data_IF_901085588706
#
_entry.id   IF_901085588706
#
_cell.length_a   1.000
_cell.length_b   1.000
_cell.length_c   1.000
_cell.angle_alpha   90.00
_cell.angle_beta   90.00
_cell.angle_gamma   90.00
#
_symmetry.space_group_name_H-M   'P 1'
#
loop_
_entity.id
_entity.type
_entity.pdbx_description
1 polymer ?
#
# COMPACT_ATOMS: atom_id res chain seq x y z
N UNK A 1 5.49 41.23 -4.22
CA UNK A 1 3.87 41.57 -3.55
C UNK A 1 3.59 40.74 -2.69
N UNK A 2 3.87 40.99 -1.12
CA UNK A 2 3.29 40.27 0.02
C UNK A 2 1.87 40.36 0.53
N UNK A 3 1.37 38.91 0.07
CA UNK A 3 -0.43 39.23 0.70
C UNK A 3 0.02 39.18 2.02
N UNK A 4 -1.47 40.19 2.81
CA UNK A 4 -0.97 40.58 4.07
C UNK A 4 -1.48 39.43 5.04
N UNK A 5 -0.59 38.96 6.07
CA UNK A 5 -1.11 37.85 7.11
C UNK A 5 -2.53 38.37 7.67
N UNK A 6 -3.07 39.44 7.37
CA UNK A 6 -4.42 39.32 8.05
C UNK A 6 -5.52 39.43 7.06
N UNK A 7 -5.54 39.05 6.03
CA UNK A 7 -6.18 38.54 4.60
C UNK A 7 -6.12 36.71 4.59
N UNK A 8 -5.37 36.14 5.34
CA UNK A 8 -5.70 35.18 5.23
C UNK A 8 -6.05 34.70 6.31
N UNK A 9 -6.22 35.11 7.92
CA UNK A 9 -6.83 35.07 8.92
C UNK A 9 -8.06 35.19 8.98
N UNK A 10 -8.56 36.38 7.85
CA UNK A 10 -10.03 36.84 8.03
C UNK A 10 -11.07 36.01 7.19
N UNK A 11 -10.27 35.20 5.98
CA UNK A 11 -10.66 33.96 4.98
C UNK A 11 -10.93 32.88 5.97
N UNK A 12 -9.69 32.73 6.89
CA UNK A 12 -10.06 31.22 7.46
C UNK A 12 -10.76 31.53 8.36
N UNK A 13 -10.96 32.35 9.08
CA UNK A 13 -12.58 33.13 9.90
C UNK A 13 -13.97 32.21 9.37
N UNK A 14 -13.78 33.31 8.18
CA UNK A 14 -14.85 33.25 7.46
C UNK A 14 -15.26 31.63 7.07
N UNK A 15 -14.09 30.73 6.72
CA UNK A 15 -14.39 29.43 6.15
C UNK A 15 -14.64 28.40 7.47
N UNK A 16 -13.97 28.90 8.49
CA UNK A 16 -14.45 28.46 9.63
C UNK A 16 -16.63 28.62 10.20
N UNK A 17 -16.84 29.69 10.09
CA UNK A 17 -18.22 30.12 10.30
C UNK A 17 -19.10 29.64 9.26
N UNK A 18 -18.64 28.75 8.32
CA UNK A 18 -19.44 28.27 7.01
C UNK A 18 -19.54 26.73 6.85
N UNK A 19 -18.48 26.39 7.63
CA UNK A 19 -18.32 25.28 7.06
C UNK A 19 -18.89 24.60 8.72
N UNK A 20 -18.89 25.05 9.73
CA UNK A 20 -19.13 24.79 11.14
C UNK A 20 -20.84 24.28 10.95
N UNK A 21 -21.94 24.77 10.41
CA UNK A 21 -23.47 24.61 10.27
C UNK A 21 -22.69 23.30 9.73
N UNK A 22 -22.96 23.14 8.70
CA UNK A 22 -22.66 21.81 7.23
C UNK A 22 -22.01 21.13 8.57
N UNK A 23 -20.70 21.09 9.29
CA UNK A 23 -19.92 20.11 9.91
C UNK A 23 -20.83 19.43 11.26
N UNK A 24 -21.84 20.52 11.27
CA UNK A 24 -22.81 20.21 12.50
C UNK A 24 -24.07 18.93 12.13
N UNK A 25 -24.65 19.13 10.84
CA UNK A 25 -25.21 18.16 9.73
C UNK A 25 -24.86 17.21 9.98
N UNK A 26 -24.07 16.65 9.40
CA UNK A 26 -23.11 15.72 8.83
C UNK A 26 -22.52 15.04 10.11
N UNK A 27 -22.76 15.47 11.05
CA UNK A 27 -21.87 14.97 12.38
C UNK A 27 -23.38 14.02 13.00
N UNK A 28 -24.28 15.02 12.68
CA UNK A 28 -25.64 14.52 13.27
C UNK A 28 -26.48 13.12 12.41
N UNK A 29 -25.63 12.89 11.55
CA UNK A 29 -26.19 11.96 10.45
C UNK A 29 -25.19 11.32 10.54
N UNK A 30 -23.81 11.13 10.82
CA UNK A 30 -23.26 10.05 11.23
C UNK A 30 -22.95 9.64 12.51
N UNK A 31 -23.89 10.12 13.38
CA UNK A 31 -24.21 9.63 14.83
C UNK A 31 -25.68 8.81 15.35
N UNK A 32 -26.24 9.05 14.14
CA UNK A 32 -27.81 7.96 13.61
C UNK A 32 -27.18 7.12 12.57
N UNK A 33 -26.29 6.95 11.95
CA UNK A 33 -25.64 5.70 11.05
C UNK A 33 -24.84 5.02 12.12
N UNK A 34 -23.67 5.30 13.14
CA UNK A 34 -23.22 4.69 14.51
C UNK A 34 -24.58 4.13 15.40
N UNK A 35 -25.11 4.75 15.66
CA UNK A 35 -26.29 3.88 15.94
C UNK A 35 -26.84 2.90 16.33
N UNK A 36 -27.36 2.94 14.36
CA UNK A 36 -27.54 2.11 13.22
C UNK A 36 -26.63 0.51 13.92
N UNK A 37 -24.99 1.30 13.20
CA UNK A 37 -24.79 0.01 13.19
C UNK A 37 -24.16 -0.53 14.23
N UNK A 38 -24.70 0.18 15.95
CA UNK A 38 -24.35 -0.99 16.84
C UNK A 38 -25.50 -1.68 16.95
N UNK A 39 -26.73 -1.50 16.74
CA UNK A 39 -28.08 -1.79 17.03
C UNK A 39 -27.47 -3.50 16.23
N UNK A 40 -27.01 -3.34 14.83
CA UNK A 40 -26.79 -4.56 14.51
C UNK A 40 -26.08 -5.38 14.60
N UNK A 41 -24.95 -5.05 15.48
CA UNK A 41 -23.89 -6.16 15.99
C UNK A 41 -23.89 -6.51 17.65
N UNK A 42 -24.98 -6.37 18.21
CA UNK A 42 -25.78 -6.97 19.69
C UNK A 42 -24.17 -7.26 20.51
N UNK A 43 -23.27 -5.60 21.03
CA UNK A 43 -22.08 -5.58 21.45
C UNK A 43 -22.78 -4.23 22.55
N UNK A 44 -22.58 -4.58 23.27
CA UNK A 44 -22.51 -3.19 24.60
C UNK A 44 -21.81 -2.27 24.10
N UNK A 45 -22.05 -0.64 24.36
CA UNK A 45 -21.12 -0.09 23.60
C UNK A 45 -19.62 0.11 24.53
N UNK A 46 -18.52 0.46 23.83
CA UNK A 46 -17.18 -0.01 24.57
C UNK A 46 -17.48 0.90 26.27
N UNK A 47 -16.97 0.74 27.05
CA UNK A 47 -16.72 1.86 28.06
C UNK A 47 -16.00 3.17 27.51
N UNK A 48 -16.13 4.29 28.09
CA UNK A 48 -15.48 5.56 27.55
C UNK A 48 -14.49 5.24 28.14
N UNK A 49 -13.28 5.03 26.79
CA UNK A 49 -11.64 5.09 27.10
C UNK A 49 -11.58 6.16 26.57
N UNK A 50 -10.90 7.73 27.25
CA UNK A 50 -10.19 8.77 27.43
C UNK A 50 -8.69 8.25 27.27
N UNK A 51 -8.38 7.38 26.46
CA UNK A 51 -7.20 6.96 25.73
C UNK A 51 -6.86 7.29 24.44
N UNK A 52 -6.26 8.18 24.00
CA UNK A 52 -5.12 8.38 22.86
C UNK A 52 -5.51 7.14 21.79
N UNK A 53 -6.61 7.38 20.72
CA UNK A 53 -6.41 7.51 19.39
C UNK A 53 -6.68 9.03 18.59
N UNK A 54 -6.17 9.99 18.92
CA UNK A 54 -6.47 11.32 19.05
C UNK A 54 -6.42 12.00 17.56
N UNK A 55 -7.70 11.97 16.25
CA UNK A 55 -7.84 12.41 15.42
C UNK A 55 -8.10 12.24 13.99
N UNK A 56 -8.42 10.52 13.87
CA UNK A 56 -9.23 10.43 12.94
C UNK A 56 -10.54 10.36 13.00
N UNK A 57 -10.93 10.60 12.19
CA UNK A 57 -13.23 11.07 12.48
C UNK A 57 -13.31 9.94 11.40
N UNK A 58 -14.45 9.26 11.27
CA UNK A 58 -14.68 7.92 11.24
C UNK A 58 -15.11 7.75 10.20
N UNK A 59 -15.78 8.93 9.31
CA UNK A 59 -15.53 9.27 7.57
C UNK A 59 -14.99 8.82 7.09
N UNK A 60 -13.62 9.51 7.58
CA UNK A 60 -12.22 8.82 6.87
C UNK A 60 -12.21 7.33 6.98
N UNK A 61 -12.47 6.13 8.08
CA UNK A 61 -12.68 5.44 8.25
C UNK A 61 -13.20 4.47 7.44
N UNK A 62 -14.69 5.09 6.73
CA UNK A 62 -15.56 4.33 5.58
C UNK A 62 -14.76 4.25 4.47
N UNK A 63 -13.89 5.53 4.07
CA UNK A 63 -12.98 5.31 2.59
C UNK A 63 -11.85 4.37 2.79
N UNK A 64 -11.23 4.64 4.30
CA UNK A 64 -9.88 3.78 4.18
C UNK A 64 -9.95 2.41 4.37
N UNK A 65 -11.34 1.55 5.17
CA UNK A 65 -11.97 0.75 5.24
C UNK A 65 -11.97 -0.31 4.14
N UNK A 66 -12.23 0.67 3.07
CA UNK A 66 -12.23 -0.27 1.42
C UNK A 66 -11.18 -0.46 1.27
N UNK A 67 -10.49 0.00 1.47
CA UNK A 67 -9.05 -0.25 0.97
C UNK A 67 -8.28 -1.28 2.44
N UNK A 68 -8.77 -2.52 2.63
CA UNK A 68 -8.66 -3.16 3.26
C UNK A 68 -7.03 -3.69 3.12
N UNK A 69 -6.25 -3.23 2.28
CA UNK A 69 -4.73 -3.30 2.65
C UNK A 69 -3.88 -2.19 3.54
N UNK A 70 -4.51 -0.89 3.41
CA UNK A 70 -3.97 0.23 3.94
C UNK A 70 -3.97 -0.35 5.68
N UNK A 71 -5.28 -0.99 6.10
CA UNK A 71 -6.13 -1.00 7.36
C UNK A 71 -5.00 -2.42 8.15
N UNK A 72 -4.65 -2.76 7.32
CA UNK A 72 -3.89 -4.29 7.72
C UNK A 72 -2.55 -3.96 7.51
N UNK A 73 -2.01 -3.24 8.22
CA UNK A 73 -0.31 -3.08 8.10
C UNK A 73 0.26 -3.43 7.33
N UNK A 74 -0.17 -3.43 5.70
CA UNK A 74 0.80 -3.49 4.32
C UNK A 74 0.53 -2.00 3.90
N UNK A 75 0.84 -0.81 4.49
CA UNK A 75 0.61 0.34 3.89
C UNK A 75 1.73 1.10 3.05
N UNK A 76 2.94 0.50 3.68
CA UNK A 76 4.10 0.91 2.89
C UNK A 76 4.28 -0.44 2.04
N UNK A 77 3.55 -1.52 2.27
CA UNK A 77 4.26 -3.07 1.53
C UNK A 77 3.97 -2.72 -0.02
N UNK A 78 2.98 -1.89 -0.68
CA UNK A 78 2.15 -2.10 -1.49
C UNK A 78 3.13 -2.34 -3.22
N UNK A 79 4.26 -1.76 -2.96
CA UNK A 79 5.36 -1.25 -3.92
C UNK A 79 5.93 -2.44 -4.42
N UNK A 80 5.94 -3.46 -3.12
CA UNK A 80 6.83 -4.91 -2.96
C UNK A 80 5.90 -5.59 -4.39
N UNK A 81 4.90 -5.79 -4.51
CA UNK A 81 4.35 -6.47 -6.10
C UNK A 81 4.82 -5.50 -7.24
N UNK A 82 5.19 -4.78 -7.17
CA UNK A 82 5.65 -3.77 -8.25
C UNK A 82 7.41 -4.14 -8.59
N UNK A 83 7.56 -4.30 -7.63
CA UNK A 83 9.69 -4.16 -7.43
C UNK A 83 9.29 -6.49 -7.76
N UNK A 84 8.54 -7.34 -7.39
CA UNK A 84 8.36 -8.63 -7.37
C UNK A 84 8.21 -8.75 -8.75
N UNK A 85 7.39 -8.07 -9.61
CA UNK A 85 7.27 -7.79 -10.95
C UNK A 85 8.65 -7.71 -11.63
N UNK A 86 9.00 -6.35 -11.63
CA UNK A 86 10.36 -5.97 -12.35
C UNK A 86 11.46 -7.20 -12.01
N UNK A 87 11.56 -7.65 -10.58
CA UNK A 87 12.58 -8.70 -10.62
C UNK A 87 12.32 -10.33 -10.87
N UNK A 88 10.93 -10.68 -11.08
CA UNK A 88 10.77 -12.17 -11.78
C UNK A 88 10.96 -11.77 -12.83
N UNK A 89 10.54 -10.48 -14.06
CA UNK A 89 10.97 -10.57 -15.24
C UNK A 89 12.36 -10.29 -15.57
N UNK A 90 13.22 -9.66 -14.72
CA UNK A 90 14.94 -9.81 -14.89
C UNK A 90 15.40 -11.13 -15.06
N UNK A 91 14.65 -12.13 -13.78
CA UNK A 91 15.10 -13.43 -13.82
C UNK A 91 14.79 -14.55 -14.68
N UNK A 92 12.90 -14.26 -15.35
CA UNK A 92 12.61 -15.19 -16.92
C UNK A 92 13.29 -14.66 -17.71
N UNK A 93 13.95 -13.76 -18.00
CA UNK A 93 14.46 -13.06 -19.26
C UNK A 93 16.01 -13.73 -18.70
N UNK A 94 16.90 -14.05 -18.06
CA UNK A 94 18.33 -13.99 -17.80
C UNK A 94 18.44 -15.39 -17.80
N UNK A 95 17.69 -16.16 -17.47
CA UNK A 95 17.17 -17.53 -17.59
C UNK A 95 16.67 -18.48 -19.06
N UNK A 96 16.32 -17.62 -20.06
CA UNK A 96 15.79 -17.93 -21.12
C UNK A 96 14.59 -18.64 -20.85
N UNK A 97 13.87 -19.11 -20.06
CA UNK A 97 12.87 -20.06 -19.73
C UNK A 97 11.90 -19.66 -21.17
N UNK A 98 11.95 -18.74 -22.28
CA UNK A 98 11.07 -18.59 -23.77
C UNK A 98 11.38 -19.08 -24.58
N UNK A 99 12.37 -19.22 -24.58
CA UNK A 99 13.55 -19.56 -26.04
C UNK A 99 14.27 -21.07 -26.23
N UNK A 100 14.15 -21.65 -24.83
CA UNK A 100 15.37 -23.04 -24.64
C UNK A 100 14.55 -24.13 -24.91
N UNK A 101 13.27 -24.64 -25.45
CA UNK A 101 12.66 -25.71 -24.98
C UNK A 101 13.03 -26.75 -23.63
N UNK A 102 12.32 -27.79 -23.74
CA UNK A 102 12.47 -28.21 -21.98
C UNK A 102 13.64 -28.91 -21.62
N UNK A 103 15.16 -28.82 -22.00
CA UNK A 103 15.62 -29.17 -22.08
C UNK A 103 16.17 -27.80 -20.88
N UNK A 104 16.16 -26.83 -21.98
CA UNK A 104 16.44 -25.38 -20.80
C UNK A 104 15.77 -25.18 -19.87
N UNK A 105 14.32 -25.31 -19.97
CA UNK A 105 13.54 -25.22 -19.04
C UNK A 105 13.96 -25.98 -17.52
N UNK A 106 14.08 -27.05 -18.08
CA UNK A 106 14.57 -27.87 -16.62
C UNK A 106 16.11 -27.58 -16.35
N UNK A 107 16.90 -27.23 -17.22
CA UNK A 107 18.03 -26.70 -16.07
C UNK A 107 17.85 -25.36 -15.77
N UNK A 108 17.15 -24.20 -15.94
CA UNK A 108 16.71 -23.23 -15.15
C UNK A 108 16.13 -23.25 -14.09
N UNK A 109 15.26 -23.94 -14.18
CA UNK A 109 14.02 -24.47 -13.14
C UNK A 109 14.96 -25.09 -11.49
N UNK A 110 16.24 -26.18 -11.92
CA UNK A 110 17.04 -26.78 -11.63
C UNK A 110 17.89 -25.39 -10.37
N UNK A 111 18.59 -24.67 -11.22
CA UNK A 111 19.34 -23.29 -11.11
C UNK A 111 18.31 -22.54 -10.27
N UNK A 112 16.88 -22.00 -10.14
CA UNK A 112 16.21 -21.19 -9.77
C UNK A 112 15.94 -22.12 -8.21
N UNK A 113 15.51 -23.13 -8.34
CA UNK A 113 15.58 -23.98 -6.94
C UNK A 113 16.91 -23.32 -5.96
N UNK A 114 17.98 -23.92 -6.54
CA UNK A 114 19.06 -23.76 -5.72
C UNK A 114 19.30 -22.78 -5.30
N UNK A 115 19.30 -21.81 -6.21
CA UNK A 115 19.83 -20.29 -6.08
C UNK A 115 18.86 -19.15 -5.09
N UNK A 116 17.81 -19.81 -5.27
CA UNK A 116 16.43 -18.90 -5.05
C UNK A 116 15.93 -19.41 -3.72
N UNK A 117 15.36 -20.76 -3.94
CA UNK A 117 14.37 -21.55 -3.03
C UNK A 117 15.08 -21.90 -2.31
N UNK A 118 16.41 -22.81 -1.74
CA UNK A 118 16.81 -23.39 -0.96
C UNK A 118 17.78 -22.12 -0.18
N UNK A 119 18.25 -20.91 -0.48
CA UNK A 119 18.42 -19.94 0.54
C UNK A 119 17.52 -19.15 1.51
N UNK A 120 16.17 -19.20 0.61
CA UNK A 120 15.04 -18.29 1.24
C UNK A 120 15.46 -17.10 1.81
N UNK A 121 15.02 -17.33 2.91
CA UNK A 121 15.27 -16.06 3.63
C UNK A 121 16.28 -15.84 4.79
N UNK A 122 17.64 -17.11 4.41
CA UNK A 122 19.04 -16.81 4.94
C UNK A 122 20.06 -15.96 4.43
N UNK A 123 19.46 -15.55 3.06
CA UNK A 123 20.68 -14.65 2.67
C UNK A 123 19.89 -13.17 2.54
N UNK A 124 20.67 -11.75 1.80
CA UNK A 124 20.31 -11.00 2.26
C UNK A 124 19.23 -10.78 -0.10
N UNK A 125 18.53 -10.21 -0.04
CA UNK A 125 17.81 -11.02 -1.13
C UNK A 125 18.54 -10.07 -2.75
N UNK A 126 19.40 -9.17 -2.03
CA UNK A 126 20.05 -8.26 -3.39
C UNK A 126 20.80 -9.02 -3.82
N UNK A 127 22.26 -10.15 -2.32
CA UNK A 127 22.99 -10.40 -2.86
C UNK A 127 22.47 -12.24 -3.33
N UNK A 128 21.06 -12.75 -2.81
CA UNK A 128 20.67 -13.38 -3.86
C UNK A 128 20.48 -13.29 -5.53
N UNK A 129 19.90 -12.60 -5.51
CA UNK A 129 19.61 -12.07 -7.08
C UNK A 129 20.61 -11.76 -7.67
N UNK A 130 21.75 -11.23 -7.25
CA UNK A 130 23.02 -10.55 -8.33
C UNK A 130 23.64 -11.90 -8.02
N UNK A 131 23.52 -13.45 -7.35
CA UNK A 131 24.22 -14.58 -7.37
C UNK A 131 23.41 -15.27 -8.55
N UNK A 132 21.84 -14.81 -8.51
CA UNK A 132 21.08 -15.50 -9.94
C UNK A 132 21.48 -15.29 -11.02
N UNK A 133 21.56 -13.76 -10.94
CA UNK A 133 21.78 -13.11 -12.07
C UNK A 133 23.16 -13.02 -12.91
N UNK A 134 24.20 -13.03 -12.25
CA UNK A 134 25.87 -12.78 -12.06
C UNK A 134 26.01 -11.44 -12.41
N UNK A 135 24.82 -10.57 -12.18
CA UNK A 135 24.71 -8.92 -12.65
C UNK A 135 24.14 -8.44 -11.47
N UNK A 136 24.03 -6.77 -11.13
CA UNK A 136 23.25 -6.50 -10.73
C UNK A 136 21.79 -6.19 -11.26
N UNK A 137 20.62 -6.51 -10.57
CA UNK A 137 19.41 -6.29 -11.22
C UNK A 137 18.83 -4.86 -12.08
N UNK A 138 18.18 -5.35 -12.68
CA UNK A 138 18.26 -4.43 -13.83
C UNK A 138 16.57 -4.56 -14.16
N UNK A 139 16.16 -3.30 -14.41
CA UNK A 139 14.60 -3.16 -14.50
C UNK A 139 14.36 -3.02 -16.57
N UNK A 140 15.70 -2.91 -17.24
CA UNK A 140 15.24 -2.81 -18.44
C UNK A 140 14.64 -4.55 -18.98
N UNK A 141 14.21 -5.15 -18.39
CA UNK A 141 13.23 -6.48 -18.80
C UNK A 141 12.25 -5.91 -18.73
N UNK A 142 11.72 -5.43 -17.36
CA UNK A 142 10.27 -4.68 -17.05
C UNK A 142 9.98 -3.80 -18.37
N UNK A 143 10.64 -2.72 -18.66
CA UNK A 143 10.21 -1.71 -19.76
C UNK A 143 10.16 -2.16 -21.43
N UNK A 144 11.10 -3.46 -21.45
CA UNK A 144 10.79 -4.06 -23.22
C UNK A 144 9.57 -4.84 -22.71
N UNK A 145 8.59 -5.31 -21.53
CA UNK A 145 7.57 -6.08 -21.27
C UNK A 145 6.43 -4.90 -21.73
N UNK A 146 6.74 -3.43 -21.03
CA UNK A 146 5.78 -2.50 -21.01
C UNK A 146 5.69 -2.07 -22.74
N UNK A 147 6.78 -2.50 -23.66
CA UNK A 147 6.79 -2.34 -24.93
C UNK A 147 7.59 -0.70 -24.93
N UNK A 148 8.37 -0.02 -23.84
CA UNK A 148 8.87 1.12 -23.66
C UNK A 148 10.50 0.88 -23.86
#
# INVERSE_FOLDING_TARGET
MVQTPETVTSLLAEIRQRIRPVSLEKLSELLASKKEDAVSRDQPEPPNTSGSFHGIKPAMIKSVTKRRMIVSGYEAGYFIYLLGRVHSLDMWTSSRFDAGGLDNLRKAGRRFRRCILEQGGSQPEMKTLADYLGRPPSSAAYFRWLGI
#
